data_IF_066980976809
#
_entry.id   IF_066980976809
#
_cell.length_a   1.000
_cell.length_b   1.000
_cell.length_c   1.000
_cell.angle_alpha   90.00
_cell.angle_beta   90.00
_cell.angle_gamma   90.00
#
_symmetry.space_group_name_H-M   'P 1'
#
loop_
_entity.id
_entity.type
_entity.pdbx_description
1 polymer ?
#
# COMPACT_ATOMS: atom_id res chain seq x y z
N UNK A 1 2.43 0.68 5.68
CA UNK A 1 0.92 0.78 7.03
C UNK A 1 -0.58 0.43 6.07
N UNK A 2 -1.13 0.07 7.03
CA UNK A 2 -2.55 -0.08 6.57
C UNK A 2 -3.47 0.56 6.93
N UNK A 3 -4.29 1.36 6.40
CA UNK A 3 -5.44 2.48 6.90
C UNK A 3 -7.15 2.07 6.99
N UNK A 4 -7.73 1.52 8.02
CA UNK A 4 -8.99 0.69 7.97
C UNK A 4 -9.60 2.49 7.76
N UNK A 5 -10.70 1.85 6.27
CA UNK A 5 -11.92 3.08 6.24
C UNK A 5 -13.48 2.78 7.02
N UNK A 6 -13.73 3.88 7.37
CA UNK A 6 -15.08 4.07 8.16
C UNK A 6 -15.83 3.13 7.58
N UNK A 7 -15.77 3.57 6.04
CA UNK A 7 -17.24 2.81 5.38
C UNK A 7 -16.43 1.51 5.07
N UNK A 8 -15.66 0.37 5.73
CA UNK A 8 -15.56 -0.46 5.19
C UNK A 8 -14.28 0.12 4.13
N UNK A 9 -13.47 -1.68 3.53
CA UNK A 9 -12.05 -1.19 2.98
C UNK A 9 -10.70 -1.00 3.95
N UNK A 10 -9.63 -1.21 2.90
CA UNK A 10 -8.40 -0.86 3.80
C UNK A 10 -7.24 -0.42 2.60
N UNK A 11 -6.83 0.85 2.94
CA UNK A 11 -5.68 1.16 2.51
C UNK A 11 -4.16 0.91 2.76
N UNK A 12 -3.63 0.07 1.57
CA UNK A 12 -2.19 -0.22 2.21
C UNK A 12 -1.18 0.74 1.52
N UNK A 13 -0.39 0.33 2.30
CA UNK A 13 1.22 1.85 1.69
C UNK A 13 2.19 2.04 2.81
N UNK A 14 2.51 2.82 2.28
CA UNK A 14 3.41 4.16 3.21
C UNK A 14 2.55 5.45 3.49
N UNK A 15 2.63 5.64 4.62
CA UNK A 15 1.37 7.04 5.36
C UNK A 15 2.43 7.93 5.02
N UNK A 16 2.95 8.92 4.19
CA UNK A 16 2.94 10.08 3.82
C UNK A 16 2.70 11.70 4.71
N UNK A 17 1.60 11.75 5.40
CA UNK A 17 0.90 12.18 6.37
C UNK A 17 0.04 11.86 7.25
N UNK A 18 -0.07 12.10 7.88
CA UNK A 18 -1.17 11.40 9.16
C UNK A 18 -2.49 13.17 9.40
N UNK A 19 -2.08 13.89 8.68
CA UNK A 19 -2.99 15.33 9.25
C UNK A 19 -4.15 15.07 8.37
N UNK A 20 -5.02 16.32 8.03
CA UNK A 20 -6.27 16.00 7.82
C UNK A 20 -6.03 16.98 5.73
N UNK A 21 -5.79 15.77 4.93
CA UNK A 21 -6.21 14.46 4.96
C UNK A 21 -5.20 13.92 5.15
N UNK A 22 -5.46 12.30 5.69
CA UNK A 22 -4.29 11.33 5.59
C UNK A 22 -4.00 11.04 3.75
N UNK A 23 -2.44 11.13 3.96
CA UNK A 23 -1.78 10.79 2.39
C UNK A 23 -1.12 9.68 2.53
N UNK A 24 -1.79 8.46 1.56
CA UNK A 24 -0.85 6.83 1.45
C UNK A 24 -0.35 6.91 -0.17
N UNK A 25 0.68 6.51 0.62
CA UNK A 25 1.25 6.06 -1.44
C UNK A 25 1.53 4.13 -1.00
N UNK A 26 0.37 4.21 -2.06
CA UNK A 26 0.32 2.62 -2.28
C UNK A 26 0.95 1.82 -3.09
N UNK A 27 1.42 0.65 -3.03
CA UNK A 27 2.00 -0.30 -3.93
C UNK A 27 1.74 0.25 -5.49
N UNK A 28 3.35 0.30 -6.15
CA UNK A 28 2.95 0.46 -7.45
C UNK A 28 2.89 2.41 -7.59
N UNK A 29 2.90 2.89 -6.75
CA UNK A 29 3.34 4.41 -6.30
C UNK A 29 2.00 5.69 -6.85
N UNK A 30 0.57 4.56 -6.65
CA UNK A 30 -0.35 5.69 -6.88
C UNK A 30 -0.32 6.41 -4.91
N UNK A 31 -0.62 7.59 -5.50
CA UNK A 31 -0.79 8.63 -3.91
C UNK A 31 -2.96 8.41 -3.97
N UNK A 32 -2.91 8.46 -2.49
CA UNK A 32 -4.42 8.45 -2.21
C UNK A 32 -4.65 9.51 -1.37
N UNK A 33 -5.63 10.33 -1.29
CA UNK A 33 -5.74 11.37 0.16
C UNK A 33 -7.21 10.70 0.33
N UNK A 34 -7.28 10.50 1.56
CA UNK A 34 -7.97 10.39 2.63
C UNK A 34 -8.77 10.97 3.87
N UNK A 35 -9.41 11.51 3.47
CA UNK A 35 -10.14 12.77 4.24
C UNK A 35 -10.16 11.73 5.97
N UNK A 36 -9.75 12.52 7.09
CA UNK A 36 -9.30 11.97 8.36
C UNK A 36 -10.39 11.44 9.09
N UNK A 37 -11.33 12.13 8.53
CA UNK A 37 -13.12 11.74 8.77
C UNK A 37 -13.38 10.36 9.11
N UNK A 38 -12.78 10.05 7.60
CA UNK A 38 -13.52 8.74 6.77
C UNK A 38 -12.01 7.62 7.54
N UNK A 39 -11.17 7.79 7.65
CA UNK A 39 -10.33 6.89 8.64
C UNK A 39 -10.88 6.57 9.73
N UNK A 40 -10.82 5.03 9.99
CA UNK A 40 -11.22 4.26 11.30
C UNK A 40 -9.77 4.01 11.95
N UNK A 41 -9.19 3.71 11.66
CA UNK A 41 -7.80 2.92 12.42
C UNK A 41 -6.30 2.85 11.16
N UNK A 42 -5.15 3.66 11.48
CA UNK A 42 -4.01 2.85 10.95
C UNK A 42 -2.98 1.91 11.89
N UNK A 43 -2.73 1.20 11.21
CA UNK A 43 -1.51 -0.16 11.93
C UNK A 43 -0.67 -0.88 11.05
N UNK A 44 0.32 -1.01 11.91
CA UNK A 44 1.87 -1.56 11.46
C UNK A 44 1.19 -2.82 10.58
N UNK A 45 1.85 -3.07 9.44
CA UNK A 45 1.61 -4.22 8.44
C UNK A 45 2.27 -5.44 9.28
N UNK A 46 2.04 -6.59 9.09
CA UNK A 46 2.57 -7.56 9.64
C UNK A 46 3.63 -8.57 8.58
N UNK A 47 3.47 -7.91 7.23
CA UNK A 47 4.46 -8.29 6.00
C UNK A 47 4.32 -7.72 5.31
N UNK A 48 5.60 -7.51 4.25
CA UNK A 48 6.30 -6.98 3.43
C UNK A 48 5.12 -6.42 2.30
N UNK A 49 4.96 -5.43 1.57
CA UNK A 49 4.08 -5.00 0.70
C UNK A 49 5.53 -5.22 -0.86
N UNK A 50 5.85 -6.01 -0.99
CA UNK A 50 6.62 -6.40 -2.12
C UNK A 50 5.68 -7.09 -3.18
N UNK A 51 6.17 -6.52 -4.41
CA UNK A 51 5.03 -6.78 -5.42
C UNK A 51 5.38 -7.93 -5.65
N UNK A 52 4.59 -9.02 -6.61
CA UNK A 52 4.82 -10.34 -7.17
C UNK A 52 5.32 -10.23 -8.06
N UNK A 53 6.44 -11.20 -8.17
CA UNK A 53 7.09 -10.84 -9.78
C UNK A 53 6.28 -10.97 -10.89
N UNK A 54 5.46 -11.38 -10.74
CA UNK A 54 4.82 -10.75 -12.29
C UNK A 54 4.32 -9.91 -12.45
N UNK A 55 4.19 -8.96 -11.20
CA UNK A 55 3.68 -7.12 -11.17
C UNK A 55 4.48 -6.83 -11.09
N UNK A 56 5.85 -7.22 -11.78
CA UNK A 56 7.30 -6.21 -11.81
C UNK A 56 7.69 -6.89 -12.76
N UNK A 57 6.54 -7.41 -13.98
CA UNK A 57 6.92 -7.54 -15.33
C UNK A 57 8.28 -7.83 -15.68
N UNK A 58 8.35 -9.15 -14.36
CA UNK A 58 9.43 -10.19 -14.69
C UNK A 58 9.10 -11.39 -15.22
N UNK A 59 9.61 -11.82 -16.46
CA UNK A 59 9.14 -13.49 -16.54
C UNK A 59 9.55 -14.52 -15.94
N UNK A 60 9.13 -15.57 -15.71
CA UNK A 60 9.62 -16.96 -15.28
C UNK A 60 11.07 -16.90 -15.87
N UNK A 61 11.67 -16.60 -16.54
CA UNK A 61 12.65 -16.82 -17.39
C UNK A 61 13.87 -15.80 -16.92
N UNK A 62 13.41 -14.50 -16.35
CA UNK A 62 14.11 -13.47 -15.96
C UNK A 62 14.14 -14.39 -14.08
N UNK A 63 13.27 -14.72 -13.55
CA UNK A 63 13.47 -15.17 -12.47
C UNK A 63 14.90 -16.54 -12.58
N UNK A 64 14.82 -17.23 -13.36
CA UNK A 64 15.37 -18.72 -13.81
C UNK A 64 17.15 -18.09 -13.42
N UNK A 65 17.23 -17.12 -14.18
CA UNK A 65 18.59 -16.48 -14.89
C UNK A 65 19.03 -15.50 -13.00
N UNK A 66 18.22 -15.28 -12.52
CA UNK A 66 18.69 -14.62 -11.00
C UNK A 66 18.99 -15.56 -9.85
N UNK A 67 19.27 -16.95 -10.17
CA UNK A 67 19.02 -17.67 -9.26
C UNK A 67 21.03 -18.92 -9.56
#
# INVERSE_FOLDING_TARGET
MSVDLRSGGEVQGLVLSKSNPVIVQSQGGLVQMIPADKVKKGSNMKYSLMLSVDQLGLSAQDLADLT
#
